data_IF_474179730245
#
_entry.id   IF_474179730245
#
_cell.length_a   1.000
_cell.length_b   1.000
_cell.length_c   1.000
_cell.angle_alpha   90.00
_cell.angle_beta   90.00
_cell.angle_gamma   90.00
#
_symmetry.space_group_name_H-M   'P 1'
#
loop_
_entity.id
_entity.type
_entity.pdbx_description
1 polymer ?
#
# COMPACT_ATOMS: atom_id res chain seq x y z
N UNK A 1 -8.80 7.62 -8.39
CA UNK A 1 -8.26 6.95 -7.05
C UNK A 1 -6.97 7.38 -6.64
N UNK A 2 -6.20 7.44 -6.19
CA UNK A 2 -5.20 7.75 -5.82
C UNK A 2 -5.42 9.02 -4.72
N UNK A 3 -5.59 10.67 -6.08
CA UNK A 3 -6.22 11.91 -5.47
C UNK A 3 -7.26 11.52 -3.82
N UNK A 4 -7.90 11.00 -4.24
CA UNK A 4 -9.38 10.65 -3.30
C UNK A 4 -8.36 9.97 -1.87
N UNK A 5 -7.89 9.24 -2.14
CA UNK A 5 -6.71 8.70 -1.40
C UNK A 5 -5.94 9.85 -0.17
N UNK A 6 -5.50 10.28 -0.89
CA UNK A 6 -4.39 11.64 -0.69
C UNK A 6 -5.44 12.23 0.35
N UNK A 7 -6.64 12.96 0.03
CA UNK A 7 -7.10 13.68 0.54
C UNK A 7 -7.71 13.29 1.42
N UNK A 8 -7.66 11.90 2.13
CA UNK A 8 -8.48 11.49 3.17
C UNK A 8 -7.05 10.74 4.09
N UNK A 9 -6.37 10.60 3.70
CA UNK A 9 -4.99 9.76 4.76
C UNK A 9 -3.95 11.09 4.91
N UNK A 10 -4.06 11.93 4.22
CA UNK A 10 -2.76 12.99 4.81
C UNK A 10 -1.58 12.88 4.97
N UNK A 11 -0.53 12.97 4.17
CA UNK A 11 0.98 13.39 4.06
C UNK A 11 1.28 13.35 2.56
N UNK A 12 0.45 13.17 1.42
CA UNK A 12 0.97 13.11 0.63
C UNK A 12 -0.10 14.03 -0.29
N UNK A 13 0.35 14.00 -1.84
CA UNK A 13 -0.78 15.42 -2.43
C UNK A 13 -0.03 14.04 -3.57
N UNK A 14 -1.12 14.20 -4.78
CA UNK A 14 -1.38 13.15 -5.75
C UNK A 14 -0.01 12.91 -6.65
N UNK A 15 0.27 14.25 -6.72
CA UNK A 15 1.65 14.80 -7.25
C UNK A 15 2.71 14.29 -6.90
N UNK A 16 3.32 13.97 -5.35
CA UNK A 16 3.81 13.89 -4.45
C UNK A 16 4.63 12.22 -5.07
N UNK A 17 3.19 11.45 -5.33
CA UNK A 17 2.97 10.09 -5.86
C UNK A 17 3.38 9.83 -6.80
N UNK A 18 3.05 10.52 -7.84
CA UNK A 18 3.59 10.56 -9.27
C UNK A 18 4.69 10.34 -9.65
N UNK A 19 5.06 11.83 -9.03
CA UNK A 19 6.94 11.91 -9.45
C UNK A 19 7.89 11.00 -8.44
N UNK A 20 7.22 10.43 -6.84
CA UNK A 20 7.99 9.54 -6.25
C UNK A 20 7.52 7.74 -7.67
N UNK A 21 7.07 7.79 -8.21
CA UNK A 21 6.73 6.76 -9.55
C UNK A 21 7.76 6.74 -10.39
N UNK A 22 7.65 8.25 -10.99
CA UNK A 22 8.56 8.55 -12.07
C UNK A 22 10.38 8.27 -11.58
N UNK A 23 10.45 8.38 -10.51
CA UNK A 23 11.73 8.49 -9.63
C UNK A 23 12.22 6.74 -9.70
N UNK A 24 10.84 6.39 -9.10
CA UNK A 24 11.78 4.30 -9.39
C UNK A 24 11.80 4.20 -7.54
N UNK A 25 10.86 5.67 -7.08
CA UNK A 25 10.77 5.43 -5.31
C UNK A 25 9.88 4.85 -5.02
N UNK A 26 8.75 4.74 -5.30
CA UNK A 26 7.47 4.23 -5.31
C UNK A 26 7.12 3.49 -6.62
N UNK A 27 6.07 2.03 -6.36
CA UNK A 27 5.86 1.27 -7.66
C UNK A 27 4.48 1.50 -7.39
N UNK A 28 3.67 1.43 -8.37
CA UNK A 28 2.00 1.69 -8.52
C UNK A 28 1.44 0.13 -9.15
N UNK A 29 0.66 -0.19 -8.63
CA UNK A 29 0.17 -1.43 -8.46
C UNK A 29 -1.76 -1.20 -8.90
N UNK A 30 -1.52 -1.30 -10.32
CA UNK A 30 -3.24 -0.95 -10.78
C UNK A 30 -3.76 -2.98 -11.17
N UNK A 31 -4.83 -3.30 -10.29
CA UNK A 31 -5.45 -4.21 -10.34
C UNK A 31 -6.98 -4.13 -11.55
N UNK A 32 -6.73 -4.69 -12.38
CA UNK A 32 -7.59 -4.45 -13.32
C UNK A 32 -8.63 -5.69 -13.71
N UNK A 33 -9.31 -5.78 -14.62
CA UNK A 33 -10.01 -6.77 -15.23
C UNK A 33 -9.27 -7.22 -16.58
N UNK A 34 -9.99 -8.56 -17.24
CA UNK A 34 -9.54 -8.18 -18.38
C UNK A 34 -9.47 -7.20 -19.90
N UNK A 35 -10.54 -6.25 -19.30
CA UNK A 35 -11.15 -5.09 -20.18
C UNK A 35 -10.58 -3.76 -19.62
N UNK A 36 -8.91 -3.74 -18.89
CA UNK A 36 -8.91 -2.78 -18.51
C UNK A 36 -9.62 -2.17 -17.27
N UNK A 37 -10.55 -2.49 -16.88
CA UNK A 37 -11.10 -1.21 -15.61
C UNK A 37 -10.55 -1.49 -14.52
N UNK A 38 -9.74 -0.74 -13.73
CA UNK A 38 -9.25 -0.57 -12.71
C UNK A 38 -10.15 -0.29 -11.66
N UNK A 39 -10.21 -1.65 -11.07
CA UNK A 39 -10.51 -1.77 -9.34
C UNK A 39 -10.07 -1.53 -7.89
N UNK A 40 -8.71 -1.18 -8.38
CA UNK A 40 -7.86 -0.63 -7.00
C UNK A 40 -6.60 -0.63 -7.77
N UNK A 41 -5.65 0.54 -6.67
CA UNK A 41 -4.58 0.61 -7.24
C UNK A 41 -3.88 0.85 -5.60
N UNK A 42 -2.43 0.26 -5.60
CA UNK A 42 -1.72 0.66 -4.59
C UNK A 42 -0.81 0.72 -4.93
N UNK A 43 0.06 1.93 -3.83
CA UNK A 43 1.09 2.23 -3.74
C UNK A 43 2.21 1.50 -2.96
N UNK A 44 3.55 0.98 -3.52
CA UNK A 44 4.82 0.61 -2.26
C UNK A 44 6.02 1.59 -2.62
N UNK A 45 6.66 1.07 -1.31
CA UNK A 45 7.69 1.85 -1.29
C UNK A 45 8.71 0.88 -0.65
N UNK A 46 10.13 0.13 -1.34
CA UNK A 46 10.94 -0.35 -0.32
C UNK A 46 11.78 0.48 0.22
N UNK A 47 11.97 -0.34 1.88
CA UNK A 47 12.50 1.19 2.47
C UNK A 47 13.33 -0.15 3.05
N UNK A 48 14.10 -0.05 3.37
CA UNK A 48 15.49 -0.53 3.80
C UNK A 48 15.45 -0.43 5.27
N UNK A 49 15.52 -1.04 6.23
CA UNK A 49 16.24 -0.88 7.33
C UNK A 49 17.91 -1.51 7.70
N UNK A 50 18.40 -1.31 8.48
CA UNK A 50 20.04 -1.35 8.79
C UNK A 50 20.21 -3.05 9.00
N UNK A 51 19.33 -3.99 8.98
CA UNK A 51 19.10 -5.14 9.22
C UNK A 51 18.37 -6.04 8.09
N UNK A 52 17.23 -5.33 7.22
CA UNK A 52 16.70 -6.22 6.57
C UNK A 52 15.77 -5.15 6.00
N UNK A 53 15.01 -5.76 4.50
CA UNK A 53 14.09 -4.51 3.76
C UNK A 53 12.87 -5.12 3.98
N UNK A 54 11.84 -3.91 3.66
CA UNK A 54 10.85 -3.95 3.88
C UNK A 54 9.74 -4.18 2.64
N UNK A 55 8.59 -4.16 1.93
CA UNK A 55 7.74 -3.32 1.10
C UNK A 55 6.73 -2.59 2.23
N UNK A 56 6.85 -1.26 1.99
CA UNK A 56 5.62 -0.85 2.80
C UNK A 56 4.53 -0.07 1.82
N UNK A 57 3.25 -0.71 2.00
CA UNK A 57 2.52 0.13 1.07
C UNK A 57 1.95 1.50 1.62
N UNK A 58 1.98 2.34 0.89
CA UNK A 58 1.70 3.78 1.43
C UNK A 58 0.01 4.19 1.17
N UNK A 59 -0.09 3.46 0.11
CA UNK A 59 -1.59 4.03 -0.29
C UNK A 59 -2.49 2.60 -0.85
N UNK A 60 -3.39 2.31 -0.48
CA UNK A 60 -4.48 1.62 -0.78
C UNK A 60 -5.98 1.73 -0.56
N UNK A 61 -6.26 2.04 -2.42
CA UNK A 61 -7.82 2.56 -2.53
C UNK A 61 -8.46 1.73 -3.90
N UNK A 62 -9.74 1.56 -3.36
CA UNK A 62 -10.14 0.97 -4.65
C UNK A 62 -11.85 0.40 -4.22
N UNK A 63 -12.64 -0.12 -5.43
CA UNK A 63 -14.08 -0.38 -5.11
C UNK A 63 -14.34 -1.84 -5.49
N UNK A 64 -15.54 -2.00 -4.93
CA UNK A 64 -15.18 -3.96 -5.51
C UNK A 64 -14.18 -4.60 -4.52
N UNK A 65 -14.35 -4.42 -2.89
CA UNK A 65 -13.25 -5.46 -2.55
C UNK A 65 -12.93 -6.53 -2.67
N UNK A 66 -14.13 -7.52 -3.10
CA UNK A 66 -13.97 -8.77 -3.83
C UNK A 66 -13.34 -8.90 -4.75
N UNK A 67 -13.06 -7.82 -5.80
CA UNK A 67 -12.46 -8.31 -6.79
C UNK A 67 -11.21 -8.47 -6.29
N UNK A 68 -10.44 -7.51 -6.17
CA UNK A 68 -8.74 -6.80 -5.73
C UNK A 68 -8.28 -7.25 -4.73
N UNK A 69 -8.53 -7.69 -3.32
CA UNK A 69 -8.48 -7.79 -2.10
C UNK A 69 -7.15 -8.94 -2.08
N UNK A 70 -7.74 -10.05 -2.80
CA UNK A 70 -6.99 -11.27 -3.03
C UNK A 70 -5.76 -11.10 -3.55
N UNK A 71 -5.37 -10.23 -4.68
CA UNK A 71 -4.15 -9.55 -5.32
C UNK A 71 -3.31 -8.97 -4.42
N UNK A 72 -3.37 -8.85 -3.25
CA UNK A 72 -2.35 -7.92 -2.43
C UNK A 72 -1.48 -8.80 -2.01
N UNK A 73 -1.54 -10.22 -2.01
CA UNK A 73 -0.59 -11.44 -2.00
C UNK A 73 0.54 -11.60 -3.35
N UNK A 74 -0.34 -10.84 -4.60
CA UNK A 74 0.83 -10.74 -5.76
C UNK A 74 1.93 -9.77 -5.30
N UNK A 75 1.56 -8.94 -4.56
CA UNK A 75 1.83 -7.82 -4.12
C UNK A 75 3.36 -8.09 -3.52
N UNK A 76 3.04 -9.03 -2.38
CA UNK A 76 3.76 -9.52 -1.51
C UNK A 76 4.82 -10.97 -1.63
N UNK A 77 4.33 -11.58 -2.77
CA UNK A 77 5.16 -11.87 -3.31
C UNK A 77 6.02 -11.77 -4.24
N UNK A 78 5.75 -10.59 -4.85
CA UNK A 78 6.59 -9.42 -5.51
C UNK A 78 7.77 -9.01 -4.37
N UNK A 79 7.07 -8.36 -3.36
CA UNK A 79 8.03 -7.99 -2.14
C UNK A 79 8.99 -9.19 -1.22
N UNK A 80 8.65 -10.35 -1.63
CA UNK A 80 9.67 -11.17 -1.30
C UNK A 80 10.78 -11.84 -2.28
N UNK A 81 10.27 -11.67 -3.39
CA UNK A 81 11.59 -11.98 -4.45
C UNK A 81 12.32 -10.16 -4.63
N UNK A 82 11.80 -9.06 -3.78
CA UNK A 82 12.91 -7.80 -3.59
C UNK A 82 14.11 -8.06 -2.44
N UNK A 83 13.81 -9.42 -1.98
CA UNK A 83 14.54 -9.20 -0.49
C UNK A 83 13.59 -8.82 0.66
N UNK A 84 12.57 -8.46 0.36
CA UNK A 84 11.67 -8.37 1.57
C UNK A 84 11.57 -9.40 2.82
N UNK A 85 11.89 -9.05 4.27
CA UNK A 85 11.29 -9.65 5.39
C UNK A 85 10.16 -9.79 4.86
N UNK A 86 9.84 -8.55 5.45
CA UNK A 86 8.44 -8.35 5.44
C UNK A 86 7.34 -7.30 5.11
N UNK A 87 5.81 -7.55 4.95
CA UNK A 87 5.36 -6.17 4.32
C UNK A 87 4.80 -4.82 5.61
N UNK A 88 4.70 -3.81 5.77
CA UNK A 88 4.38 -2.69 6.70
C UNK A 88 3.49 -1.82 6.00
N UNK A 89 2.54 -1.29 6.91
CA UNK A 89 1.68 -0.59 6.42
C UNK A 89 1.03 0.27 7.62
N UNK A 90 0.79 1.52 7.29
CA UNK A 90 0.06 2.65 8.60
C UNK A 90 -0.95 2.96 7.53
N UNK A 91 -2.39 2.10 8.57
CA UNK A 91 -3.45 2.53 7.88
C UNK A 91 -4.71 2.68 9.10
N UNK A 92 -5.30 3.27 9.02
CA UNK A 92 -7.26 3.67 9.37
C UNK A 92 -7.72 2.31 10.62
N UNK A 93 -7.73 1.96 11.62
CA UNK A 93 -7.87 1.01 12.19
C UNK A 93 -8.85 -0.21 11.94
N UNK A 94 -9.93 0.74 10.83
CA UNK A 94 -11.07 -0.34 10.13
C UNK A 94 -9.79 -1.61 9.41
N UNK A 95 -8.91 -0.88 9.10
CA UNK A 95 -8.51 -1.81 7.73
C UNK A 95 -7.23 -3.59 8.93
N UNK A 96 -7.27 -3.11 10.33
CA UNK A 96 -7.08 -4.49 11.18
C UNK A 96 -7.44 -5.10 11.09
N UNK A 97 -8.89 -5.56 10.83
CA UNK A 97 -9.70 -6.95 10.91
C UNK A 97 -9.80 -7.32 9.57
N UNK A 98 -9.61 -6.31 8.12
CA UNK A 98 -8.94 -6.51 7.11
C UNK A 98 -8.07 -7.23 6.85
N UNK A 99 -6.91 -6.70 7.66
CA UNK A 99 -5.56 -7.42 6.82
C UNK A 99 -5.26 -8.68 7.98
N UNK A 100 -6.02 -8.99 8.86
CA UNK A 100 -5.77 -10.02 9.66
C UNK A 100 -6.14 -11.09 9.48
N UNK A 101 -6.88 -11.33 8.38
CA UNK A 101 -7.29 -12.72 7.08
C UNK A 101 -6.27 -12.82 6.50
N UNK A 102 -5.09 -11.91 5.90
CA UNK A 102 -3.83 -12.46 5.07
C UNK A 102 -2.81 -12.12 6.25
N UNK A 103 -2.89 -12.57 7.67
CA UNK A 103 -1.94 -12.83 8.53
C UNK A 103 -1.11 -11.36 8.94
N UNK A 104 -1.58 -10.36 8.75
CA UNK A 104 -0.62 -9.00 8.75
C UNK A 104 -1.32 -8.67 10.93
N UNK A 105 -0.09 -8.52 11.61
CA UNK A 105 -0.57 -8.43 12.79
C UNK A 105 -0.15 -6.68 13.00
N UNK A 106 -1.33 -6.39 13.85
CA UNK A 106 -0.60 -4.89 14.84
C UNK A 106 0.16 -5.49 15.44
N UNK A 107 1.37 -4.47 14.93
CA UNK A 107 2.77 -4.40 15.61
C UNK A 107 3.02 -3.07 17.20
N UNK A 108 2.14 -1.74 15.90
CA UNK A 108 2.32 -0.84 16.72
C UNK A 108 0.83 0.67 16.70
N UNK A 109 1.14 1.83 17.30
CA UNK A 109 0.33 2.79 17.17
C UNK A 109 0.90 3.59 17.02
N UNK A 110 0.33 4.89 15.83
CA UNK A 110 0.68 5.52 15.31
C UNK A 110 -0.06 6.92 16.61
N UNK A 111 0.69 8.06 17.02
CA UNK A 111 0.21 8.93 17.55
C UNK A 111 0.83 10.35 17.54
N UNK A 112 0.18 10.86 16.84
CA UNK A 112 0.06 12.04 16.29
C UNK A 112 -0.04 13.57 16.77
N UNK A 113 -0.04 14.58 16.63
CA UNK A 113 -0.27 15.77 17.77
C UNK A 113 -0.20 17.15 16.12
N UNK A 114 -1.08 17.75 16.08
CA UNK A 114 -0.97 19.01 15.10
C UNK A 114 -0.28 19.80 15.28
N UNK A 115 0.74 20.60 14.75
CA UNK A 115 1.73 21.62 15.18
C UNK A 115 1.20 22.83 15.12
#
# INVERSE_FOLDING_TARGET
MIQRACDTNGGFEAEDILDACKRGIFQLWLITDDQQKVYASVVTELRDYPNFKVCDIKITTGEMYEKWFDHIDDIATWAKRQGCKKMEIFARPGWERVLKHKGYVKTHVQIEKEL
#
